data_IF_530825293428
#
_entry.id   IF_530825293428
#
_cell.length_a   1.000
_cell.length_b   1.000
_cell.length_c   1.000
_cell.angle_alpha   90.00
_cell.angle_beta   90.00
_cell.angle_gamma   90.00
#
_symmetry.space_group_name_H-M   'P 1'
#
loop_
_entity.id
_entity.type
_entity.pdbx_description
1 polymer ?
#
# COMPACT_ATOMS: atom_id res chain seq x y z
N UNK A 1 38.26 -7.95 2.97
CA UNK A 1 37.63 -6.71 4.21
C UNK A 1 37.01 -5.83 4.33
N UNK A 2 35.84 -5.82 3.89
CA UNK A 2 34.59 -4.85 5.15
C UNK A 2 33.67 -4.84 6.25
N UNK A 3 34.12 -4.10 6.55
CA UNK A 3 34.10 -4.03 8.28
C UNK A 3 32.47 -3.62 8.12
N UNK A 4 32.07 -4.86 8.87
CA UNK A 4 30.52 -4.62 9.75
C UNK A 4 30.34 -3.65 10.64
N UNK A 5 29.09 -2.04 9.73
CA UNK A 5 28.97 -1.41 10.83
C UNK A 5 27.72 -1.84 11.64
N UNK A 6 27.21 -2.26 12.67
CA UNK A 6 26.33 -2.46 13.53
C UNK A 6 26.07 -1.67 14.37
N UNK A 7 24.69 -0.77 13.91
CA UNK A 7 24.22 0.29 14.76
C UNK A 7 23.05 -0.48 15.91
N UNK A 8 23.87 -0.23 17.09
CA UNK A 8 23.31 -1.11 18.42
C UNK A 8 22.09 0.87 19.00
N UNK A 9 21.46 0.50 18.77
CA UNK A 9 20.14 1.50 19.66
C UNK A 9 20.60 0.96 21.23
N UNK A 10 21.14 1.91 21.93
CA UNK A 10 21.32 1.61 23.46
C UNK A 10 19.70 2.53 23.54
N UNK A 11 18.80 2.09 24.30
CA UNK A 11 18.02 2.59 25.22
C UNK A 11 18.64 2.75 26.69
N UNK A 12 18.79 3.92 26.71
CA UNK A 12 18.38 4.27 28.42
C UNK A 12 17.39 4.97 28.89
N UNK A 13 17.27 4.47 30.21
CA UNK A 13 15.74 4.98 30.31
C UNK A 13 15.82 6.61 31.02
N UNK A 14 15.00 7.34 30.50
CA UNK A 14 14.53 8.80 31.14
C UNK A 14 13.69 8.75 31.91
N UNK A 15 14.45 9.45 33.32
CA UNK A 15 13.42 9.41 34.21
C UNK A 15 12.41 11.39 34.24
N UNK A 16 11.07 10.61 33.98
CA UNK A 16 10.46 11.60 33.76
C UNK A 16 10.24 12.29 34.90
N UNK A 17 10.44 13.64 35.18
CA UNK A 17 9.93 14.50 36.10
C UNK A 17 8.22 15.20 35.71
N UNK A 18 7.25 15.18 36.21
CA UNK A 18 5.63 15.52 35.80
C UNK A 18 6.10 17.08 36.16
N UNK A 19 5.22 17.59 34.67
CA UNK A 19 4.60 19.00 34.57
C UNK A 19 4.47 19.05 32.99
N UNK A 20 3.63 18.52 32.86
CA UNK A 20 2.96 19.09 31.40
C UNK A 20 1.45 18.87 31.33
N UNK A 21 0.90 20.24 31.70
CA UNK A 21 -0.45 20.83 31.06
C UNK A 21 -0.95 19.79 30.10
N UNK A 22 -2.33 19.04 30.11
CA UNK A 22 -2.76 18.54 29.32
C UNK A 22 -3.53 19.31 28.46
N UNK A 23 -2.49 19.36 27.26
CA UNK A 23 -2.87 19.90 25.95
C UNK A 23 -3.84 18.60 25.26
N UNK A 24 -5.08 19.15 25.07
CA UNK A 24 -6.14 18.51 24.00
C UNK A 24 -5.24 17.47 23.15
N UNK A 25 -5.56 16.57 22.61
CA UNK A 25 -5.23 16.14 20.99
C UNK A 25 -5.81 17.03 20.51
N UNK A 26 -5.00 17.35 19.04
CA UNK A 26 -5.60 17.95 18.18
C UNK A 26 -6.71 17.28 17.68
N UNK A 27 -8.08 18.03 16.97
CA UNK A 27 -9.35 17.07 16.53
C UNK A 27 -8.45 16.48 15.33
N UNK A 28 -9.15 15.74 14.99
CA UNK A 28 -9.27 14.96 13.34
C UNK A 28 -9.02 16.11 12.28
N UNK A 29 -8.33 16.10 11.49
CA UNK A 29 -8.61 16.86 10.42
C UNK A 29 -9.60 16.44 9.89
N UNK A 30 -10.76 17.47 9.45
CA UNK A 30 -11.99 16.85 8.40
C UNK A 30 -11.45 16.53 7.38
N UNK A 31 -11.94 15.20 7.18
CA UNK A 31 -11.07 14.24 5.94
C UNK A 31 -12.19 15.26 4.68
N UNK A 32 -11.81 15.13 2.96
CA UNK A 32 -11.58 15.76 1.99
C UNK A 32 -12.90 16.03 1.94
N UNK A 33 -14.17 17.11 1.10
CA UNK A 33 -15.41 17.75 1.45
C UNK A 33 -16.58 16.34 0.23
N UNK A 34 -17.18 15.32 1.12
CA UNK A 34 -17.88 14.55 -0.01
C UNK A 34 -19.25 15.18 -0.07
N UNK A 35 -19.38 14.92 -1.37
CA UNK A 35 -20.76 15.26 -1.91
C UNK A 35 -21.85 14.97 -0.76
N UNK A 36 -21.92 14.46 0.01
CA UNK A 36 -23.07 13.92 0.97
C UNK A 36 -22.88 14.12 2.74
N UNK A 37 -22.98 14.80 3.65
CA UNK A 37 -22.86 14.71 4.33
C UNK A 37 -23.19 13.45 5.33
N UNK A 38 -22.06 12.65 5.96
CA UNK A 38 -22.16 11.26 6.66
C UNK A 38 -22.65 11.90 8.08
N UNK A 39 -23.90 11.83 8.69
CA UNK A 39 -24.21 12.45 10.04
C UNK A 39 -23.56 11.25 11.00
N UNK A 40 -23.02 11.98 12.08
CA UNK A 40 -22.40 11.26 13.40
C UNK A 40 -23.17 10.55 14.28
N UNK A 41 -24.40 11.14 14.04
CA UNK A 41 -25.32 10.31 14.92
C UNK A 41 -26.28 9.18 14.51
N UNK A 42 -26.05 8.85 13.24
CA UNK A 42 -27.08 7.79 12.57
C UNK A 42 -26.31 6.48 12.77
N UNK A 43 -26.82 5.39 13.24
CA UNK A 43 -26.12 3.82 13.50
C UNK A 43 -25.92 3.09 12.25
N UNK A 44 -26.10 3.82 10.86
CA UNK A 44 -25.36 3.31 9.74
C UNK A 44 -24.59 4.16 9.39
N UNK A 45 -23.76 3.87 8.60
CA UNK A 45 -22.62 4.54 6.83
C UNK A 45 -23.48 4.22 5.88
N UNK A 46 -23.13 5.00 5.44
CA UNK A 46 -23.57 4.77 3.64
C UNK A 46 -22.85 6.19 2.76
N UNK A 47 -21.96 5.64 1.87
CA UNK A 47 -21.04 6.67 1.28
C UNK A 47 -20.85 5.45 -0.23
N UNK A 48 -20.14 6.50 -0.72
CA UNK A 48 -19.27 5.95 -1.98
C UNK A 48 -18.74 6.40 -2.80
N UNK A 49 -17.39 6.16 -3.81
CA UNK A 49 -16.61 6.70 -4.38
C UNK A 49 -16.48 6.11 -6.11
N UNK A 50 -16.39 7.08 -6.74
CA UNK A 50 -16.01 6.34 -8.06
C UNK A 50 -14.88 7.20 -8.55
N UNK A 51 -14.02 6.20 -9.23
CA UNK A 51 -12.40 7.22 -9.69
C UNK A 51 -12.09 6.78 -11.41
N UNK A 52 -11.90 7.42 -12.48
CA UNK A 52 -11.31 6.98 -13.48
C UNK A 52 -10.08 8.14 -13.79
N UNK A 53 -8.95 7.18 -14.08
CA UNK A 53 -7.68 7.07 -14.58
C UNK A 53 -7.52 7.09 -16.02
N UNK A 54 -7.43 8.22 -16.82
CA UNK A 54 -6.95 8.37 -18.03
C UNK A 54 -5.01 8.11 -17.94
N UNK A 55 -4.45 7.34 -18.66
CA UNK A 55 -3.13 6.96 -18.63
C UNK A 55 -2.59 6.86 -19.83
N UNK A 56 -1.38 7.77 -20.35
CA UNK A 56 -0.66 7.32 -21.40
C UNK A 56 1.00 7.48 -21.05
N UNK A 57 1.41 6.72 -22.29
CA UNK A 57 3.07 7.39 -22.58
C UNK A 57 3.52 7.26 -24.37
N UNK A 58 4.21 8.02 -24.09
CA UNK A 58 4.68 8.39 -25.69
C UNK A 58 5.88 7.29 -26.15
N UNK A 59 6.32 7.17 -26.99
CA UNK A 59 6.94 5.83 -27.66
C UNK A 59 8.38 5.97 -26.91
N UNK A 60 8.99 4.86 -26.24
CA UNK A 60 10.32 5.10 -25.55
C UNK A 60 11.50 4.07 -26.63
N UNK A 61 12.97 4.17 -26.07
CA UNK A 61 13.49 3.05 -26.31
C UNK A 61 13.49 1.92 -25.88
N UNK A 62 13.58 0.94 -26.81
CA UNK A 62 13.21 -0.66 -26.05
C UNK A 62 14.22 -1.53 -27.03
N UNK A 63 15.04 -2.28 -27.49
CA UNK A 63 15.69 -3.07 -28.16
C UNK A 63 14.92 -4.30 -28.32
N UNK A 64 14.44 -4.42 -27.44
CA UNK A 64 13.53 -6.03 -27.12
C UNK A 64 11.98 -5.94 -26.12
N UNK A 65 11.18 -6.71 -26.62
CA UNK A 65 10.33 -6.98 -25.62
C UNK A 65 9.74 -8.20 -25.12
N UNK A 66 9.78 -8.83 -24.16
CA UNK A 66 8.84 -10.22 -23.85
C UNK A 66 7.26 -10.14 -23.66
N UNK A 67 6.91 -11.32 -23.04
CA UNK A 67 5.53 -11.11 -23.02
C UNK A 67 4.81 -10.07 -21.61
N UNK A 68 6.08 -10.11 -20.37
CA UNK A 68 5.92 -9.11 -19.76
C UNK A 68 6.48 -8.20 -19.38
N UNK A 69 6.45 -6.97 -21.06
CA UNK A 69 7.00 -6.06 -20.83
C UNK A 69 5.84 -4.61 -20.81
N UNK A 70 6.03 -3.29 -20.29
CA UNK A 70 5.82 -2.75 -20.62
C UNK A 70 6.23 -2.38 -22.01
N UNK A 71 5.08 -2.32 -22.95
CA UNK A 71 5.31 -1.76 -24.47
C UNK A 71 6.06 -0.62 -24.75
N UNK A 72 6.75 -0.40 -25.97
CA UNK A 72 7.77 0.66 -25.98
C UNK A 72 7.48 1.70 -26.96
N UNK A 73 5.84 0.94 -27.88
CA UNK A 73 5.26 1.80 -28.79
C UNK A 73 4.12 2.86 -27.56
N UNK A 74 4.13 4.03 -28.04
CA UNK A 74 3.44 4.72 -27.13
C UNK A 74 1.52 4.59 -27.14
N UNK A 75 1.61 3.81 -25.79
CA UNK A 75 -0.40 4.04 -26.07
C UNK A 75 -0.86 4.70 -25.05
N UNK A 76 -2.40 4.35 -24.83
CA UNK A 76 -3.12 4.90 -23.40
C UNK A 76 -4.51 3.88 -23.27
N UNK A 77 -4.52 3.97 -21.77
CA UNK A 77 -5.19 2.97 -20.93
C UNK A 77 -6.12 3.78 -20.09
N UNK A 78 -7.41 3.19 -19.61
CA UNK A 78 -8.55 3.99 -19.10
C UNK A 78 -8.71 3.29 -17.95
N UNK A 79 -8.63 2.92 -16.88
CA UNK A 79 -9.43 2.53 -15.51
C UNK A 79 -10.21 3.37 -14.78
N UNK A 80 -11.40 2.40 -14.17
CA UNK A 80 -12.27 2.78 -13.36
C UNK A 80 -12.60 2.05 -12.20
N UNK A 81 -12.67 2.65 -11.16
CA UNK A 81 -13.46 1.91 -9.88
C UNK A 81 -14.73 2.82 -9.46
N UNK A 82 -15.54 1.97 -8.83
CA UNK A 82 -16.50 2.33 -8.01
C UNK A 82 -16.65 1.21 -6.61
N UNK A 83 -16.97 1.70 -5.82
CA UNK A 83 -17.24 1.38 -4.57
C UNK A 83 -18.21 2.07 -3.70
N UNK A 84 -19.31 1.26 -3.13
CA UNK A 84 -20.17 1.65 -2.42
C UNK A 84 -19.50 0.87 -0.98
N UNK A 85 -19.71 1.84 -0.01
CA UNK A 85 -19.50 1.45 1.39
C UNK A 85 -20.52 1.52 2.04
N UNK A 86 -20.74 0.60 3.16
CA UNK A 86 -22.26 0.46 3.80
C UNK A 86 -21.47 -0.26 5.35
N UNK A 87 -22.25 0.37 6.23
CA UNK A 87 -21.68 0.15 7.67
C UNK A 87 -23.22 0.07 8.64
N UNK A 88 -22.94 -0.71 9.59
CA UNK A 88 -24.04 -0.53 10.81
C UNK A 88 -23.44 -0.91 11.90
N UNK A 89 -23.43 0.21 12.80
CA UNK A 89 -23.52 0.01 14.39
C UNK A 89 -23.99 -0.86 14.76
N UNK A 90 -23.59 -2.10 15.04
CA UNK A 90 -24.18 -3.50 15.57
C UNK A 90 -24.49 -2.99 17.39
N UNK A 91 -23.42 -2.17 18.11
CA UNK A 91 -23.74 -1.72 19.49
C UNK A 91 -22.83 -0.47 19.45
N UNK A 92 -23.65 0.16 20.06
CA UNK A 92 -23.20 1.55 20.28
C UNK A 92 -23.00 1.79 21.82
N UNK A 93 -21.76 1.21 22.70
CA UNK A 93 -21.55 2.00 24.14
C UNK A 93 -19.95 2.25 24.16
N UNK A 94 -19.74 3.41 24.83
CA UNK A 94 -18.78 4.04 25.02
C UNK A 94 -17.04 3.03 25.47
N UNK A 95 -17.73 1.78 25.81
CA UNK A 95 -16.55 1.08 25.84
C UNK A 95 -16.50 -0.27 25.20
N UNK A 96 -17.53 -0.38 24.49
CA UNK A 96 -17.52 -1.08 23.49
C UNK A 96 -18.81 -1.08 22.77
N UNK A 97 -17.76 -0.96 21.50
CA UNK A 97 -18.37 -1.05 20.09
C UNK A 97 -18.61 -1.82 19.05
N UNK A 98 -19.33 -2.23 17.81
CA UNK A 98 -19.56 -3.63 16.94
C UNK A 98 -20.22 -2.78 15.77
N UNK A 99 -19.55 -2.60 15.14
CA UNK A 99 -19.70 -2.49 13.70
C UNK A 99 -19.81 -3.71 12.35
N UNK A 100 -20.64 -4.08 11.76
CA UNK A 100 -20.82 -4.45 10.80
C UNK A 100 -20.10 -3.91 9.34
N UNK A 101 -19.52 -4.14 8.34
CA UNK A 101 -18.94 -3.46 7.46
C UNK A 101 -19.28 -4.39 6.28
N UNK A 102 -19.53 -3.89 5.04
CA UNK A 102 -20.25 -4.26 3.61
C UNK A 102 -20.06 -3.34 2.77
N UNK A 103 -19.03 -3.85 2.07
CA UNK A 103 -18.85 -2.95 0.31
C UNK A 103 -18.55 -3.57 -0.91
N UNK A 104 -19.27 -3.03 -1.67
CA UNK A 104 -19.44 -3.88 -2.74
C UNK A 104 -18.44 -2.81 -3.56
N UNK A 105 -18.15 -3.23 -4.56
CA UNK A 105 -16.83 -3.06 -6.05
C UNK A 105 -16.79 -3.53 -6.64
N UNK A 106 -16.64 -2.43 -8.32
CA UNK A 106 -16.43 -2.63 -9.06
C UNK A 106 -15.23 -1.98 -10.34
N UNK A 107 -14.64 -2.79 -9.96
CA UNK A 107 -13.11 -2.44 -11.31
C UNK A 107 -13.29 -2.40 -12.42
N UNK A 108 -13.14 -1.65 -13.37
CA UNK A 108 -13.06 -2.21 -15.06
C UNK A 108 -11.63 -1.30 -15.60
N UNK A 109 -12.07 -1.20 -17.15
CA UNK A 109 -10.91 -0.96 -17.81
C UNK A 109 -9.79 -1.88 -17.62
N UNK A 110 -8.46 -0.78 -18.22
CA UNK A 110 -6.94 -1.46 -18.16
C UNK A 110 -5.76 -1.01 -17.97
N UNK A 111 -4.92 -1.57 -17.71
CA UNK A 111 -4.03 -0.55 -17.36
C UNK A 111 -2.78 -0.67 -18.67
N UNK A 112 -1.79 0.36 -18.31
CA UNK A 112 -0.86 0.22 -19.35
C UNK A 112 -0.38 -0.37 -19.62
N UNK A 113 0.23 -1.73 -20.79
CA UNK A 113 0.78 -2.80 -21.42
C UNK A 113 -0.27 -3.93 -20.38
N UNK A 114 -1.17 -4.00 -19.87
CA UNK A 114 -2.06 -4.38 -19.13
C UNK A 114 -1.85 -4.91 -18.10
N UNK A 115 -1.31 -3.76 -17.24
CA UNK A 115 -0.72 -4.00 -15.69
C UNK A 115 0.69 -4.64 -16.03
N UNK A 116 1.41 -4.78 -16.81
CA UNK A 116 3.00 -5.58 -16.70
C UNK A 116 4.07 -4.76 -16.65
N UNK A 117 5.21 -5.17 -16.69
CA UNK A 117 6.33 -4.48 -17.50
C UNK A 117 7.16 -3.72 -16.64
N UNK A 118 6.46 -3.41 -15.12
CA UNK A 118 7.00 -2.10 -14.34
C UNK A 118 6.84 -3.01 -12.53
N UNK A 119 7.79 -3.20 -11.88
CA UNK A 119 7.84 -3.12 -10.31
C UNK A 119 7.07 -2.22 -9.85
N UNK A 120 6.92 -0.73 -10.00
CA UNK A 120 6.45 0.30 -9.64
C UNK A 120 5.42 0.51 -9.92
N UNK A 121 4.30 -0.57 -10.54
CA UNK A 121 3.19 0.02 -11.68
C UNK A 121 2.40 0.98 -11.15
N UNK A 122 2.41 2.04 -12.73
CA UNK A 122 1.58 3.41 -12.22
C UNK A 122 -0.14 3.36 -11.99
N UNK A 123 -0.54 2.61 -11.20
CA UNK A 123 -1.96 3.15 -11.02
C UNK A 123 -2.37 2.03 -9.85
N UNK A 124 -2.80 2.15 -8.96
CA UNK A 124 -2.92 1.09 -8.23
C UNK A 124 -4.36 0.57 -8.47
N UNK A 125 -5.58 1.51 -9.07
CA UNK A 125 -7.09 0.76 -9.74
C UNK A 125 -6.91 0.02 -10.50
N UNK A 126 -5.92 -0.40 -11.55
CA UNK A 126 -5.69 -1.62 -12.21
C UNK A 126 -5.71 -3.03 -11.34
N UNK A 127 -6.48 -3.32 -11.98
CA UNK A 127 -6.49 -4.81 -11.27
C UNK A 127 -5.97 -5.46 -12.35
N UNK A 128 -4.50 -6.78 -11.66
CA UNK A 128 -3.68 -7.31 -12.79
C UNK A 128 -4.00 -8.26 -13.60
N UNK A 129 -5.08 -8.68 -13.40
CA UNK A 129 -5.78 -10.03 -13.92
C UNK A 129 -6.93 -9.50 -14.87
N UNK A 130 -6.85 -8.46 -16.15
CA UNK A 130 -7.96 -7.76 -16.91
C UNK A 130 -8.76 -9.12 -17.30
N UNK A 131 -9.14 -10.54 -17.31
CA UNK A 131 -10.45 -11.63 -17.80
C UNK A 131 -11.60 -11.40 -16.40
N UNK A 132 -11.17 -11.31 -15.37
CA UNK A 132 -11.88 -10.79 -14.16
C UNK A 132 -13.33 -9.72 -14.64
N UNK A 133 -13.03 -9.44 -15.56
CA UNK A 133 -14.22 -8.17 -15.75
C UNK A 133 -14.67 -6.96 -15.17
N UNK A 134 -15.32 -6.68 -15.39
CA UNK A 134 -16.27 -5.64 -14.25
C UNK A 134 -17.53 -5.58 -13.57
N UNK A 135 -17.59 -6.87 -13.52
CA UNK A 135 -19.03 -7.29 -12.58
C UNK A 135 -18.42 -6.86 -11.62
N UNK A 136 -19.67 -6.21 -10.07
CA UNK A 136 -20.01 -5.92 -8.98
C UNK A 136 -19.31 -7.02 -8.09
N UNK A 137 -18.70 -6.91 -6.90
CA UNK A 137 -18.07 -7.67 -6.31
C UNK A 137 -18.10 -7.58 -4.92
N UNK A 138 -18.50 -8.40 -3.94
CA UNK A 138 -18.19 -7.90 -2.23
C UNK A 138 -16.87 -7.98 -2.12
N UNK A 139 -16.32 -6.88 -1.70
CA UNK A 139 -14.84 -6.52 -1.65
C UNK A 139 -14.57 -6.49 -0.13
N UNK A 140 -15.25 -6.15 0.76
CA UNK A 140 -15.23 -6.08 2.45
C UNK A 140 -16.58 -6.92 3.12
N UNK A 141 -16.15 -7.51 3.58
CA UNK A 141 -17.51 -8.03 4.72
C UNK A 141 -16.69 -8.23 6.03
N UNK A 142 -17.00 -7.36 6.83
CA UNK A 142 -16.34 -7.54 8.44
C UNK A 142 -17.16 -7.23 9.31
N UNK A 143 -16.53 -7.84 10.49
CA UNK A 143 -16.96 -7.55 12.15
C UNK A 143 -15.67 -6.30 12.51
N UNK A 144 -15.60 -5.24 12.68
CA UNK A 144 -15.22 -4.62 13.77
C UNK A 144 -16.07 -4.35 15.35
N UNK A 145 -14.76 -4.84 16.19
CA UNK A 145 -15.03 -4.56 17.42
C UNK A 145 -13.57 -4.04 18.35
N UNK A 146 -14.35 -2.55 19.18
CA UNK A 146 -14.28 -1.84 19.88
C UNK A 146 -14.22 -2.45 21.64
N UNK A 147 -13.12 -2.46 22.08
CA UNK A 147 -12.97 -2.80 24.20
C UNK A 147 -12.09 -1.58 24.55
N UNK A 148 -12.64 -0.92 24.99
CA UNK A 148 -11.87 0.36 25.60
C UNK A 148 -11.84 0.10 27.14
N UNK A 149 -10.41 0.39 27.30
CA UNK A 149 -9.75 0.30 28.75
C UNK A 149 -9.47 1.37 29.48
N UNK A 150 -10.32 2.38 29.05
CA UNK A 150 -10.26 3.53 29.56
C UNK A 150 -11.37 3.89 28.92
N UNK A 151 -11.64 5.09 29.95
CA UNK A 151 -13.63 6.20 30.59
C UNK A 151 -12.81 7.49 29.60
N UNK A 152 -11.63 7.57 29.42
CA UNK A 152 -10.91 8.71 28.23
C UNK A 152 -11.47 8.98 26.80
N UNK A 153 -12.11 9.29 26.54
CA UNK A 153 -12.21 9.25 25.38
C UNK A 153 -11.47 10.51 24.60
N UNK A 154 -11.02 9.82 23.06
CA UNK A 154 -10.90 10.59 22.19
C UNK A 154 -11.45 10.71 20.42
N UNK A 155 -11.54 12.12 20.08
CA UNK A 155 -12.71 12.20 18.97
C UNK A 155 -12.27 11.17 17.81
N UNK A 156 -12.99 10.41 17.34
CA UNK A 156 -12.46 10.12 15.90
C UNK A 156 -13.85 10.26 15.29
N UNK A 157 -13.10 10.20 13.49
CA UNK A 157 -13.43 10.29 12.48
C UNK A 157 -14.12 8.90 11.84
N UNK A 158 -15.66 9.02 11.17
CA UNK A 158 -16.28 8.18 11.23
C UNK A 158 -15.58 7.81 9.42
N UNK A 159 -15.03 6.82 8.95
CA UNK A 159 -14.73 5.98 7.92
C UNK A 159 -15.36 4.86 7.91
N UNK A 160 -15.55 4.40 6.46
CA UNK A 160 -15.80 3.13 5.94
C UNK A 160 -15.23 1.90 6.90
N UNK A 161 -14.41 1.84 7.77
CA UNK A 161 -13.53 1.03 8.06
C UNK A 161 -13.72 1.30 9.73
N UNK A 162 -14.21 2.56 10.39
CA UNK A 162 -14.72 2.90 12.25
C UNK A 162 -15.78 3.38 11.91
N UNK A 163 -17.11 3.58 12.25
CA UNK A 163 -18.18 4.10 12.46
C UNK A 163 -18.41 5.42 14.01
N UNK A 164 -17.28 4.78 14.27
CA UNK A 164 -17.69 5.80 15.86
C UNK A 164 -17.00 6.91 15.76
N UNK A 165 -17.59 7.74 16.01
CA UNK A 165 -17.08 9.06 16.42
C UNK A 165 -16.18 9.29 17.48
N UNK A 166 -16.14 8.74 18.30
CA UNK A 166 -15.02 8.72 19.69
C UNK A 166 -15.02 7.58 20.11
N UNK A 167 -13.51 7.16 20.41
CA UNK A 167 -12.96 5.94 20.89
C UNK A 167 -12.57 6.62 22.41
N UNK A 168 -12.34 5.11 22.60
CA UNK A 168 -11.20 4.87 23.99
C UNK A 168 -10.32 5.35 23.79
N UNK A 169 -9.08 6.20 24.23
CA UNK A 169 -7.84 6.88 24.20
C UNK A 169 -6.91 5.20 24.25
N UNK A 170 -7.41 4.55 25.24
CA UNK A 170 -6.55 2.93 25.37
C UNK A 170 -7.70 2.08 25.13
N UNK A 171 -7.07 1.04 24.24
CA UNK A 171 -8.49 0.20 23.79
C UNK A 171 -7.90 -0.92 23.11
N UNK A 172 -8.53 -2.20 22.79
CA UNK A 172 -8.41 -3.12 21.88
C UNK A 172 -9.14 -2.85 20.92
N UNK A 173 -8.88 -3.04 19.09
CA UNK A 173 -9.42 -3.40 18.62
C UNK A 173 -9.62 -5.02 17.42
N UNK A 174 -10.39 -5.03 17.05
CA UNK A 174 -10.50 -6.72 16.29
C UNK A 174 -11.15 -6.53 15.02
N UNK A 175 -10.75 -6.73 13.85
CA UNK A 175 -11.26 -7.22 12.79
C UNK A 175 -10.99 -7.89 12.33
N UNK A 176 -11.93 -9.09 11.79
CA UNK A 176 -12.45 -10.15 11.28
C UNK A 176 -13.31 -10.01 9.96
N UNK A 177 -12.66 -10.52 9.38
CA UNK A 177 -13.46 -10.83 7.94
C UNK A 177 -12.43 -10.49 6.31
N UNK A 178 -13.01 -10.30 5.69
CA UNK A 178 -12.68 -9.85 4.18
C UNK A 178 -12.52 -8.23 4.21
N UNK A 179 -11.09 -7.99 4.06
CA UNK A 179 -10.55 -6.60 3.87
C UNK A 179 -9.08 -6.39 3.33
N UNK A 180 -8.84 -5.67 2.89
CA UNK A 180 -7.23 -4.80 2.36
C UNK A 180 -6.00 -5.19 3.71
N UNK A 181 -5.28 -5.66 3.64
CA UNK A 181 -4.31 -5.32 4.62
C UNK A 181 -3.32 -4.10 4.51
N UNK A 182 -3.57 -3.46 3.50
CA UNK A 182 -3.34 -1.73 3.24
C UNK A 182 -4.38 -0.78 4.37
N UNK A 183 -5.18 -1.32 4.67
CA UNK A 183 -6.76 -0.43 4.75
C UNK A 183 -5.99 0.14 6.54
N UNK A 184 -5.15 -0.97 7.51
CA UNK A 184 -4.67 -0.99 8.55
C UNK A 184 -3.87 -1.14 8.88
N UNK A 185 -2.22 -1.61 8.29
CA UNK A 185 -1.02 -1.63 8.38
C UNK A 185 -0.34 -1.02 6.95
N UNK A 186 0.67 -0.57 7.29
CA UNK A 186 1.78 0.78 6.65
C UNK A 186 1.32 1.64 6.60
N UNK A 187 0.47 2.41 6.70
CA UNK A 187 -0.46 3.10 6.58
C UNK A 187 0.12 4.71 6.65
N UNK A 188 -0.03 5.83 5.52
CA UNK A 188 0.89 6.65 5.54
C UNK A 188 -0.06 7.80 4.97
N UNK A 189 -0.25 8.80 6.02
CA UNK A 189 -1.55 10.23 5.45
C UNK A 189 -0.97 11.01 3.95
N UNK A 190 0.32 11.07 3.62
CA UNK A 190 1.07 11.35 2.26
C UNK A 190 0.95 10.26 0.76
N UNK A 191 0.80 9.45 1.63
CA UNK A 191 0.95 7.93 0.48
C UNK A 191 0.12 7.65 0.05
N UNK A 192 -0.62 7.08 0.87
CA UNK A 192 -1.61 5.78 1.05
C UNK A 192 -3.21 6.21 1.02
N UNK A 193 -3.14 6.82 -0.37
CA UNK A 193 -5.05 7.30 -0.88
C UNK A 193 -4.63 7.53 -2.48
N UNK A 194 -4.76 6.46 -2.85
CA UNK A 194 -4.48 6.53 -4.56
C UNK A 194 -5.65 6.95 -5.33
N UNK A 195 -6.56 7.58 -4.65
CA UNK A 195 -7.43 8.54 -5.12
C UNK A 195 -7.89 9.55 -5.16
N UNK A 196 -6.78 10.17 -4.29
CA UNK A 196 -6.81 11.66 -3.82
C UNK A 196 -4.78 12.28 -3.76
N UNK A 197 -4.08 10.94 -3.99
CA UNK A 197 -2.60 11.55 -3.63
C UNK A 197 -2.13 10.89 -5.06
N UNK A 198 -0.88 9.76 -4.43
CA UNK A 198 -0.22 9.24 -5.88
C UNK A 198 -0.31 8.29 -6.25
N UNK A 199 -0.18 7.73 -7.18
CA UNK A 199 -1.11 6.38 -8.37
C UNK A 199 -0.09 5.43 -8.06
N UNK A 200 1.44 5.33 -7.73
CA UNK A 200 2.25 4.44 -8.13
C UNK A 200 2.37 3.26 -7.20
N UNK A 201 2.23 2.13 -7.55
CA UNK A 201 1.76 0.98 -6.19
C UNK A 201 3.40 1.04 -5.01
N UNK A 202 4.13 1.28 -5.66
CA UNK A 202 5.29 1.11 -5.04
C UNK A 202 5.43 2.78 -3.86
N UNK A 203 4.34 3.34 -3.85
CA UNK A 203 4.42 4.78 -3.21
C UNK A 203 3.02 4.48 -2.31
N UNK A 204 2.56 4.35 -2.88
CA UNK A 204 0.82 3.85 -1.89
C UNK A 204 1.09 2.94 -0.77
N UNK A 205 1.73 1.97 -1.41
CA UNK A 205 2.38 0.90 -0.13
C UNK A 205 3.88 0.43 -0.40
N UNK A 206 3.87 -0.21 0.80
CA UNK A 206 5.39 -0.54 0.63
C UNK A 206 5.72 -1.40 -0.10
N UNK A 207 6.38 -1.08 -1.18
CA UNK A 207 6.54 -1.92 -2.91
C UNK A 207 7.08 -3.25 -2.13
N UNK A 208 7.55 -3.55 -0.89
CA UNK A 208 8.40 -4.67 -0.75
C UNK A 208 7.92 -5.68 0.38
N UNK A 209 7.06 -4.91 0.70
CA UNK A 209 5.36 -5.69 1.39
C UNK A 209 4.76 -6.49 0.45
N UNK A 210 4.65 -7.81 0.85
CA UNK A 210 4.52 -9.25 -0.31
C UNK A 210 3.08 -9.43 0.57
N UNK A 211 2.50 -8.56 0.61
CA UNK A 211 1.03 -8.50 1.82
C UNK A 211 0.17 -9.37 1.38
N UNK A 212 -0.78 -10.44 2.21
CA UNK A 212 -1.68 -11.49 1.74
C UNK A 212 -3.14 -10.54 0.73
N UNK A 213 -2.57 -11.05 0.05
CA UNK A 213 -3.91 -10.59 -1.19
C UNK A 213 -4.31 -11.35 -2.26
N UNK A 214 -5.36 -11.52 -2.92
CA UNK A 214 -6.06 -11.59 -4.22
C UNK A 214 -5.99 -11.16 -4.74
N UNK A 215 -5.93 -11.04 -6.68
CA UNK A 215 -5.19 -10.25 -7.83
C UNK A 215 -6.52 -9.08 -7.35
N UNK A 216 -7.28 -8.75 -6.52
CA UNK A 216 -7.77 -7.79 -6.29
C UNK A 216 -8.01 -6.91 -5.41
N UNK A 217 -6.83 -7.29 -4.47
CA UNK A 217 -6.13 -6.64 -3.10
C UNK A 217 -6.97 -6.95 -1.54
N UNK A 218 -7.49 -8.07 -1.80
CA UNK A 218 -8.25 -8.43 -0.74
C UNK A 218 -8.08 -9.68 -0.25
N UNK A 219 -8.46 -10.03 0.56
CA UNK A 219 -8.09 -11.39 1.90
C UNK A 219 -8.93 -11.61 3.17
N UNK A 220 -9.11 -12.97 2.85
CA UNK A 220 -9.90 -13.25 4.25
C UNK A 220 -8.60 -12.82 5.59
N UNK A 221 -8.96 -12.34 6.75
CA UNK A 221 -8.29 -12.09 7.63
C UNK A 221 -8.71 -11.83 8.96
N UNK A 222 -7.58 -11.89 9.89
CA UNK A 222 -7.99 -11.60 11.82
C UNK A 222 -6.91 -10.88 11.77
N UNK A 223 -7.53 -9.45 12.29
CA UNK A 223 -6.43 -8.30 13.12
C UNK A 223 -7.19 -8.34 14.55
N UNK A 224 -5.54 -7.93 15.18
CA UNK A 224 -5.90 -7.50 16.64
C UNK A 224 -4.92 -6.06 16.44
N UNK A 225 -5.33 -5.40 17.26
CA UNK A 225 -4.73 -4.09 17.63
C UNK A 225 -5.09 -3.65 18.82
N UNK A 226 -3.88 -3.29 19.40
CA UNK A 226 -4.06 -2.55 21.04
C UNK A 226 -3.37 -1.27 20.88
N UNK A 227 -4.51 -0.29 21.39
CA UNK A 227 -3.70 1.09 20.58
C UNK A 227 -3.52 1.95 22.37
N UNK A 228 -2.67 2.78 22.71
CA UNK A 228 -2.56 3.63 23.64
C UNK A 228 -2.23 4.97 23.31
N UNK A 229 -2.39 5.85 23.91
CA UNK A 229 -1.88 7.60 23.66
C UNK A 229 -0.38 7.80 22.70
N UNK A 230 0.25 6.87 22.71
CA UNK A 230 1.77 7.23 21.92
C UNK A 230 1.86 6.02 20.83
N UNK A 231 1.53 5.04 21.51
CA UNK A 231 1.73 4.10 19.94
C UNK A 231 0.50 2.77 19.87
N UNK A 232 0.74 2.14 19.01
CA UNK A 232 -0.08 1.61 18.39
C UNK A 232 0.42 0.44 18.23
N UNK A 233 0.48 -1.35 18.46
CA UNK A 233 0.82 -2.29 18.27
C UNK A 233 -0.40 -2.80 17.41
N UNK A 234 0.33 -4.11 16.22
CA UNK A 234 -1.30 -4.45 15.33
C UNK A 234 -0.61 -6.28 14.78
N UNK A 235 -1.32 -7.05 15.42
CA UNK A 235 -1.23 -8.16 14.54
C UNK A 235 -1.97 -8.42 13.28
N UNK A 236 -1.99 -9.17 12.60
CA UNK A 236 -2.67 -9.62 11.59
C UNK A 236 -2.81 -11.10 10.90
N UNK A 237 -3.34 -12.08 10.96
CA UNK A 237 -3.36 -13.37 10.36
C UNK A 237 -4.25 -13.29 9.17
N UNK A 238 -3.79 -13.58 7.78
CA UNK A 238 -4.20 -13.46 6.86
C UNK A 238 -4.51 -14.73 5.80
N UNK A 239 -5.18 -15.24 5.18
CA UNK A 239 -5.49 -16.36 4.04
C UNK A 239 -4.41 -15.88 2.70
N UNK A 240 -3.64 -16.68 2.27
CA UNK A 240 -2.72 -16.19 0.75
C UNK A 240 -3.57 -16.53 -0.44
N UNK A 241 -3.54 -16.41 -1.39
CA UNK A 241 -3.81 -16.89 -2.36
C UNK A 241 -3.07 -17.76 -2.97
N UNK A 242 -3.76 -18.84 -3.75
CA UNK A 242 -3.70 -20.35 -4.25
C UNK A 242 -3.18 -20.11 -4.70
N UNK A 243 -2.11 -19.27 -5.65
CA UNK A 243 -0.80 -19.21 -6.72
C UNK A 243 -0.53 -17.96 -6.90
N UNK A 244 0.33 -17.46 -6.96
CA UNK A 244 0.73 -15.92 -7.16
C UNK A 244 -0.57 -14.98 -8.29
N UNK A 245 -0.31 -13.93 -7.30
CA UNK A 245 -1.66 -13.38 -8.03
C UNK A 245 -3.05 -13.84 -8.16
N UNK A 246 -3.20 -14.78 -7.85
CA UNK A 246 -4.62 -16.08 -7.58
C UNK A 246 -5.95 -14.97 -7.65
N UNK A 247 -7.02 -15.70 -7.99
CA UNK A 247 -7.99 -15.10 -7.69
C UNK A 247 -8.66 -15.47 -6.09
N UNK A 248 -8.54 -16.58 -6.18
CA UNK A 248 -9.14 -17.89 -4.93
C UNK A 248 -7.88 -17.94 -3.63
N UNK A 249 -8.52 -17.97 -2.55
CA UNK A 249 -7.54 -18.03 -1.19
C UNK A 249 -7.52 -19.55 -0.86
N UNK A 250 -6.36 -19.59 0.02
CA UNK A 250 -6.55 -21.04 0.31
C UNK A 250 -6.48 -20.73 1.99
N UNK A 251 -7.33 -21.46 2.69
CA UNK A 251 -7.94 -21.36 3.69
C UNK A 251 -7.42 -22.37 4.62
N UNK A 252 -6.62 -23.08 4.18
CA UNK A 252 -5.73 -24.31 4.89
C UNK A 252 -4.21 -23.30 5.76
N UNK A 253 -4.87 -22.71 6.66
CA UNK A 253 -3.16 -21.77 7.22
C UNK A 253 -2.19 -22.09 7.59
N UNK A 254 -2.21 -23.67 7.74
CA UNK A 254 -0.75 -24.37 8.19
C UNK A 254 -0.64 -24.53 6.47
N UNK A 255 -1.17 -24.77 5.79
CA UNK A 255 -0.36 -24.38 4.20
C UNK A 255 0.11 -23.36 3.79
N UNK A 256 -0.69 -22.20 3.93
CA UNK A 256 -0.91 -20.75 3.47
C UNK A 256 -1.38 -19.96 4.29
N UNK A 257 -0.18 -18.60 4.57
CA UNK A 257 -0.94 -17.83 5.65
C UNK A 257 -0.09 -16.46 5.38
N UNK A 258 -0.75 -15.43 5.72
CA UNK A 258 0.61 -14.32 5.75
C UNK A 258 0.04 -13.71 7.46
N UNK A 259 1.24 -13.58 8.19
CA UNK A 259 1.29 -12.94 9.16
C UNK A 259 2.07 -11.76 9.42
N UNK A 260 1.28 -10.70 10.22
CA UNK A 260 1.96 -9.24 10.15
C UNK A 260 2.79 -9.25 11.53
N UNK A 261 2.82 -8.15 11.88
CA UNK A 261 2.96 -7.38 12.99
C UNK A 261 3.67 -6.02 13.06
N UNK A 262 3.06 -5.05 13.40
CA UNK A 262 3.36 -3.51 13.22
C UNK A 262 3.32 -2.87 14.45
N UNK A 263 4.52 -2.08 14.83
CA UNK A 263 4.82 -0.97 15.84
C UNK A 263 4.41 0.65 15.30
N UNK A 264 3.39 1.27 15.58
CA UNK A 264 3.45 2.52 15.46
C UNK A 264 3.37 3.37 16.49
N UNK A 265 4.92 4.41 16.30
CA UNK A 265 4.78 5.63 17.35
C UNK A 265 4.54 6.50 16.57
N UNK A 266 3.71 7.65 17.58
CA UNK A 266 3.41 8.63 17.23
C UNK A 266 3.75 9.84 17.83
N UNK A 267 4.24 9.99 18.62
CA UNK A 267 5.90 11.08 19.33
C UNK A 267 6.95 10.67 19.19
N UNK A 268 7.51 11.45 17.75
CA UNK A 268 9.03 11.67 17.64
C UNK A 268 9.59 11.22 18.56
N UNK A 269 10.55 10.25 18.20
CA UNK A 269 11.64 10.41 19.34
C UNK A 269 11.90 11.56 19.23
N UNK A 270 13.51 11.70 20.38
CA UNK A 270 13.73 12.90 21.10
C UNK A 270 14.88 13.50 19.95
N UNK A 271 15.01 13.09 18.71
CA UNK A 271 16.02 13.94 17.95
C UNK A 271 15.17 15.23 17.05
N UNK A 272 14.08 15.33 17.45
CA UNK A 272 13.66 15.94 16.41
C UNK A 272 13.64 17.52 17.04
N UNK A 273 13.58 19.14 16.85
CA UNK A 273 13.83 20.01 16.90
C UNK A 273 12.27 19.96 17.82
N UNK A 274 11.87 21.02 18.51
CA UNK A 274 10.93 21.17 19.78
C UNK A 274 9.83 21.88 19.23
N UNK A 275 9.95 22.49 17.51
CA UNK A 275 8.80 22.66 17.11
C UNK A 275 8.38 21.91 16.20
N UNK A 276 8.92 20.74 15.76
CA UNK A 276 8.66 19.53 14.91
C UNK A 276 7.94 18.47 15.78
N UNK A 277 8.24 18.52 17.42
CA UNK A 277 7.36 17.68 18.48
C UNK A 277 5.98 18.00 18.47
N UNK A 278 5.83 19.26 17.99
CA UNK A 278 4.54 19.90 18.50
C UNK A 278 3.48 19.61 17.42
N UNK A 279 4.00 18.64 16.40
CA UNK A 279 3.65 18.94 14.80
C UNK A 279 2.97 17.32 14.93
N UNK A 280 1.93 16.83 14.23
CA UNK A 280 1.77 15.09 13.92
C UNK A 280 2.98 14.51 13.26
N UNK A 281 3.06 13.46 13.46
CA UNK A 281 4.31 12.45 13.01
C UNK A 281 3.79 11.17 13.00
N UNK A 282 4.65 10.02 12.96
CA UNK A 282 4.35 8.74 13.70
C UNK A 282 5.65 8.21 12.67
N UNK A 283 6.13 7.20 13.53
CA UNK A 283 6.78 6.55 12.56
C UNK A 283 6.17 4.39 12.88
N UNK A 284 6.16 4.02 11.61
CA UNK A 284 5.91 2.65 11.41
C UNK A 284 6.73 1.48 11.71
N UNK A 285 6.79 0.67 11.86
CA UNK A 285 7.94 -0.23 11.80
C UNK A 285 6.96 -2.20 11.94
N UNK A 286 6.98 -2.69 10.37
CA UNK A 286 6.28 -3.89 9.85
C UNK A 286 7.23 -4.70 10.06
N UNK A 287 6.88 -6.07 10.50
CA UNK A 287 7.33 -7.26 9.90
C UNK A 287 6.52 -8.26 9.78
N UNK A 288 6.63 -9.31 8.65
CA UNK A 288 6.04 -10.19 7.80
C UNK A 288 6.86 -11.14 7.83
N UNK A 289 5.85 -12.66 7.64
CA UNK A 289 6.19 -13.75 7.40
C UNK A 289 5.04 -14.15 6.43
N UNK A 290 5.61 -14.51 5.57
CA UNK A 290 4.18 -15.26 4.50
C UNK A 290 4.79 -16.68 4.46
N UNK A 291 3.64 -17.66 4.64
CA UNK A 291 3.85 -19.47 4.18
C UNK A 291 2.94 -19.54 2.84
N UNK A 292 3.28 -20.11 1.98
CA UNK A 292 2.36 -20.69 0.88
C UNK A 292 3.68 -21.88 -0.52
N UNK A 293 2.70 -21.69 -1.78
CA UNK A 293 3.16 -22.69 -2.36
C UNK A 293 4.06 -21.71 -3.37
N UNK A 294 5.32 -21.14 -3.16
CA UNK A 294 6.07 -20.10 -3.74
C UNK A 294 7.26 -20.85 -4.17
N UNK A 295 7.72 -20.61 -5.63
CA UNK A 295 8.99 -21.41 -6.25
C UNK A 295 10.17 -20.40 -5.90
N UNK A 296 11.19 -20.95 -5.86
CA UNK A 296 12.76 -20.59 -5.42
C UNK A 296 13.76 -20.55 -7.23
N UNK A 297 13.75 -19.05 -7.17
CA UNK A 297 14.51 -18.24 -8.35
C UNK A 297 15.62 -19.48 -8.85
N UNK A 298 16.38 -19.62 -7.31
CA UNK A 298 17.47 -20.50 -7.70
C UNK A 298 17.77 -22.11 -7.88
N UNK A 299 16.73 -22.58 -7.58
CA UNK A 299 15.98 -23.91 -8.14
C UNK A 299 15.48 -23.74 -9.53
N UNK A 300 14.79 -22.94 -9.76
CA UNK A 300 14.32 -22.85 -11.36
C UNK A 300 15.52 -22.46 -12.31
N UNK A 301 17.05 -21.18 -12.03
CA UNK A 301 17.97 -21.17 -13.13
C UNK A 301 18.50 -22.37 -12.60
N UNK A 302 18.48 -23.70 -11.82
CA UNK A 302 19.52 -24.68 -12.05
C UNK A 302 18.98 -25.52 -12.78
N UNK A 303 17.80 -25.62 -12.63
CA UNK A 303 16.69 -26.73 -13.51
C UNK A 303 17.20 -26.48 -15.05
N UNK A 304 17.30 -25.20 -15.49
CA UNK A 304 17.28 -24.57 -16.70
C UNK A 304 18.66 -24.68 -17.05
N UNK A 305 20.04 -24.22 -16.21
CA UNK A 305 20.72 -24.49 -16.82
C UNK A 305 21.59 -25.93 -16.92
N UNK A 306 20.52 -27.29 -16.34
CA UNK A 306 20.88 -28.57 -16.49
C UNK A 306 19.85 -29.55 -17.34
N UNK A 307 19.14 -28.22 -18.15
CA UNK A 307 18.40 -28.36 -19.91
C UNK A 307 17.62 -29.50 -19.47
N UNK A 308 16.71 -29.41 -18.29
CA UNK A 308 15.42 -30.08 -17.75
C UNK A 308 14.38 -29.38 -17.99
N UNK A 309 14.44 -27.56 -18.03
CA UNK A 309 13.86 -27.12 -18.75
C UNK A 309 13.81 -26.10 -20.10
N UNK A 310 13.47 -25.37 -20.64
CA UNK A 310 13.61 -24.94 -22.23
C UNK A 310 13.63 -23.13 -21.80
N UNK A 311 13.15 -22.89 -20.48
CA UNK A 311 13.76 -21.37 -19.76
C UNK A 311 13.36 -21.75 -18.01
N UNK A 312 13.74 -20.83 -17.63
CA UNK A 312 13.54 -20.90 -15.89
C UNK A 312 11.94 -20.70 -15.70
N UNK A 313 11.47 -21.40 -15.36
CA UNK A 313 9.91 -21.14 -14.57
C UNK A 313 9.25 -21.51 -12.76
N UNK A 314 9.47 -19.99 -12.55
CA UNK A 314 9.07 -19.99 -11.27
C UNK A 314 7.89 -21.07 -10.77
N UNK A 315 7.09 -21.23 -11.45
CA UNK A 315 5.79 -22.01 -11.31
C UNK A 315 5.75 -23.56 -11.68
N UNK A 316 6.67 -24.02 -11.96
CA UNK A 316 7.03 -25.70 -12.44
C UNK A 316 8.24 -26.37 -11.86
N UNK A 317 7.62 -26.43 -10.29
CA UNK A 317 7.64 -27.00 -8.71
C UNK A 317 6.96 -27.46 -8.30
N UNK A 318 7.40 -28.73 -7.66
CA UNK A 318 6.51 -29.40 -6.83
C UNK A 318 5.71 -28.37 -5.41
N UNK A 319 4.58 -29.05 -5.33
CA UNK A 319 3.66 -27.92 -4.06
C UNK A 319 4.93 -28.46 -3.19
N UNK A 320 4.87 -27.40 -2.05
CA UNK A 320 5.75 -27.11 -1.06
C UNK A 320 6.27 -25.98 -0.21
N UNK A 321 4.99 -26.01 0.59
CA UNK A 321 5.47 -24.79 1.27
C UNK A 321 6.88 -24.20 1.70
N UNK A 322 6.70 -22.76 1.49
CA UNK A 322 7.81 -21.89 1.18
C UNK A 322 7.52 -21.28 2.50
N UNK A 323 8.94 -20.50 3.01
CA UNK A 323 8.35 -18.76 3.64
C UNK A 323 9.30 -18.24 3.40
N UNK A 324 8.31 -16.59 2.72
CA UNK A 324 8.86 -15.42 2.28
C UNK A 324 8.99 -14.29 3.69
N UNK A 325 9.53 -13.42 3.80
CA UNK A 325 9.77 -12.38 5.07
C UNK A 325 10.18 -11.71 5.07
N UNK A 326 10.10 -10.14 5.36
CA UNK A 326 10.52 -8.94 5.04
C UNK A 326 10.12 -7.81 6.06
N UNK A 327 10.86 -6.62 6.06
CA UNK A 327 10.82 -5.51 7.19
C UNK A 327 10.31 -4.35 6.32
N UNK A 328 9.49 -3.55 6.73
CA UNK A 328 8.99 -2.28 6.57
C UNK A 328 9.40 -1.48 7.92
N UNK A 329 9.84 -0.24 7.18
CA UNK A 329 9.77 0.98 8.02
C UNK A 329 9.10 2.38 6.90
N UNK A 330 8.18 2.92 7.60
CA UNK A 330 7.49 4.05 7.43
C UNK A 330 7.76 5.40 8.72
N UNK A 331 7.48 6.18 8.05
CA UNK A 331 7.83 7.53 8.55
C UNK A 331 7.21 8.86 8.20
N UNK A 332 6.34 9.62 8.61
CA UNK A 332 5.52 11.11 8.40
C UNK A 332 5.59 12.30 9.38
N UNK A 333 5.68 13.26 8.98
CA UNK A 333 5.76 14.49 9.72
C UNK A 333 5.47 15.57 8.96
N UNK A 334 4.56 16.24 9.67
CA UNK A 334 3.98 17.53 8.99
C UNK A 334 5.63 18.84 9.72
N UNK A 335 5.62 18.99 8.70
CA UNK A 335 6.97 20.18 8.96
C UNK A 335 6.95 22.03 8.80
N UNK A 336 5.44 21.71 8.23
CA UNK A 336 4.37 23.30 8.26
C UNK A 336 2.92 23.28 8.64
N UNK A 337 2.25 23.98 8.59
CA UNK A 337 0.54 24.12 8.45
C UNK A 337 0.23 23.67 7.37
N UNK A 338 1.07 23.62 6.16
CA UNK A 338 0.50 23.12 5.24
C UNK A 338 1.25 22.16 4.31
N UNK A 339 2.50 21.77 4.52
CA UNK A 339 4.06 20.90 4.18
C UNK A 339 3.95 19.65 5.15
N UNK A 340 4.03 18.75 4.66
CA UNK A 340 4.34 16.95 5.08
C UNK A 340 5.58 16.27 4.41
N UNK A 341 6.21 15.53 4.97
CA UNK A 341 6.72 14.74 4.21
C UNK A 341 6.82 13.05 4.87
N UNK A 342 7.36 12.25 3.92
CA UNK A 342 7.67 11.20 4.30
C UNK A 342 8.84 10.48 3.96
N UNK A 343 9.52 9.26 4.45
CA UNK A 343 10.18 8.26 3.96
C UNK A 343 9.71 6.76 4.58
N UNK A 344 9.87 5.95 3.31
CA UNK A 344 9.27 4.39 2.81
C UNK A 344 10.31 3.75 3.05
N UNK A 345 10.86 2.68 3.73
CA UNK A 345 11.71 1.77 3.15
C UNK A 345 10.89 0.29 3.41
N UNK A 346 11.50 -0.62 2.36
CA UNK A 346 10.94 -1.97 2.32
C UNK A 346 12.07 -2.80 2.13
N UNK A 347 12.38 -4.19 2.30
CA UNK A 347 12.93 -5.35 2.24
C UNK A 347 12.20 -6.38 2.93
N UNK A 348 12.80 -7.45 1.58
CA UNK A 348 12.59 -8.80 1.81
C UNK A 348 13.31 -9.42 1.17
N UNK A 349 13.39 -10.81 1.96
CA UNK A 349 14.48 -12.23 1.65
C UNK A 349 15.18 -12.07 0.04
N UNK A 350 13.68 -12.39 -0.92
CA UNK A 350 13.81 -12.50 -2.27
C UNK A 350 14.93 -13.70 -3.20
N UNK A 351 14.13 -14.29 -2.22
CA UNK A 351 14.78 -16.12 -2.46
C UNK A 351 13.43 -16.31 -3.62
N UNK A 352 12.23 -16.31 -3.04
CA UNK A 352 11.14 -17.60 -3.25
C UNK A 352 10.23 -16.23 -4.03
N UNK A 353 9.43 -16.65 -5.01
CA UNK A 353 8.71 -15.70 -6.07
C UNK A 353 7.89 -14.70 -4.88
N UNK A 354 7.36 -13.51 -5.65
CA UNK A 354 6.41 -12.55 -5.31
C UNK A 354 5.21 -13.22 -4.90
N UNK A 355 4.44 -12.84 -4.37
CA UNK A 355 3.13 -13.50 -4.47
C UNK A 355 2.09 -12.96 -4.69
N UNK A 356 1.65 -11.96 -3.84
CA UNK A 356 0.38 -10.75 -3.90
C UNK A 356 0.84 -10.03 -4.73
N UNK A 357 1.42 -8.92 -4.37
CA UNK A 357 1.85 -7.24 -4.29
C UNK A 357 2.52 -6.94 -5.71
N UNK A 358 3.91 -6.99 -5.74
CA UNK A 358 4.79 -6.51 -6.08
C UNK A 358 5.84 -7.28 -6.47
N UNK A 359 6.36 -7.10 -7.63
CA UNK A 359 7.97 -7.95 -7.55
C UNK A 359 8.98 -7.19 -7.39
N UNK A 360 8.84 -6.77 -6.10
CA UNK A 360 10.13 -6.18 -5.60
C UNK A 360 10.71 -6.59 -4.35
N UNK A 361 11.77 -6.31 -4.37
CA UNK A 361 12.61 -6.93 -3.03
C UNK A 361 13.32 -5.99 -2.40
N UNK A 362 13.33 -4.65 -2.53
CA UNK A 362 14.01 -3.15 -1.95
C UNK A 362 12.94 -2.73 -2.31
N UNK A 363 12.63 -1.63 -1.26
CA UNK A 363 11.93 -0.34 -1.64
C UNK A 363 12.51 0.99 -0.88
N UNK A 364 12.96 2.02 -1.44
CA UNK A 364 12.99 3.38 -0.74
C UNK A 364 12.42 4.40 -1.18
N UNK A 365 11.59 5.06 -0.43
CA UNK A 365 10.42 5.94 -1.07
C UNK A 365 10.59 7.02 -0.34
N UNK A 366 10.89 8.35 -0.70
CA UNK A 366 10.89 9.61 0.13
C UNK A 366 10.41 10.98 -1.02
N UNK A 367 9.57 11.54 0.06
CA UNK A 367 8.32 12.61 -0.73
C UNK A 367 7.94 13.55 0.42
N UNK A 368 6.93 14.07 -0.16
CA UNK A 368 5.98 15.05 0.70
C UNK A 368 4.86 15.83 -0.06
N UNK A 369 3.68 16.45 0.36
CA UNK A 369 2.81 17.20 -0.25
C UNK A 369 2.45 18.46 0.40
N UNK A 370 2.38 19.39 -0.38
CA UNK A 370 1.24 20.92 0.25
C UNK A 370 0.30 21.25 0.11
N UNK A 371 -0.51 21.22 0.92
CA UNK A 371 -1.91 22.09 1.10
C UNK A 371 -1.70 23.38 0.37
N UNK A 372 -3.10 23.72 -0.65
CA UNK A 372 -2.68 25.15 -1.18
C UNK A 372 -3.34 25.72 -0.97
N UNK A 373 -3.57 26.02 0.50
CA UNK A 373 -3.79 27.03 0.87
C UNK A 373 -3.28 28.57 1.59
N UNK A 374 -2.30 28.20 1.36
CA UNK A 374 -1.64 30.11 0.78
C UNK A 374 -1.85 30.43 -0.51
N UNK A 375 -2.61 29.39 -1.21
CA UNK A 375 -3.27 29.98 -2.92
C UNK A 375 -4.66 30.13 -2.58
N UNK A 376 -5.33 30.11 -1.65
CA UNK A 376 -6.75 30.57 -1.57
C UNK A 376 -6.97 29.58 -2.07
N UNK A 377 -7.01 28.11 -2.15
CA UNK A 377 -6.76 26.90 -2.37
C UNK A 377 -6.72 25.38 -1.42
N UNK A 378 -7.48 25.53 0.07
CA UNK A 378 -7.83 24.64 0.87
C UNK A 378 -8.07 23.35 0.94
N UNK A 379 -8.68 23.35 -0.31
CA UNK A 379 -8.89 21.49 -0.41
C UNK A 379 -7.73 21.11 -1.81
N UNK A 380 -7.03 21.57 -2.61
CA UNK A 380 -5.71 21.27 -3.52
C UNK A 380 -5.04 21.30 -2.37
N UNK A 381 -4.26 19.66 -3.33
CA UNK A 381 -2.95 19.35 -3.13
C UNK A 381 -2.36 18.85 -3.99
N UNK A 382 -0.67 19.31 -3.96
CA UNK A 382 0.62 19.32 -4.67
C UNK A 382 1.66 17.87 -3.80
N UNK A 383 1.36 17.08 -4.57
CA UNK A 383 2.84 16.25 -4.03
C UNK A 383 3.81 15.97 -4.86
N UNK A 384 4.88 15.76 -4.59
CA UNK A 384 6.07 14.90 -4.86
C UNK A 384 7.03 14.25 -4.24
N UNK A 385 7.56 12.88 -5.35
CA UNK A 385 8.00 11.68 -4.71
C UNK A 385 9.22 11.27 -5.28
N UNK A 386 9.89 10.43 -4.67
CA UNK A 386 11.12 9.58 -5.67
C UNK A 386 11.07 8.14 -4.68
N UNK A 387 10.86 7.18 -5.45
CA UNK A 387 11.22 5.95 -5.17
C UNK A 387 12.34 5.38 -6.24
N UNK A 388 13.03 4.21 -5.79
CA UNK A 388 14.27 3.58 -6.08
C UNK A 388 13.25 1.88 -5.75
N UNK A 389 13.37 1.32 -6.51
CA UNK A 389 12.79 -0.66 -6.50
C UNK A 389 14.09 -1.24 -6.74
N UNK A 390 14.52 -2.25 -6.00
CA UNK A 390 15.15 -3.16 -6.82
C UNK A 390 14.72 -4.45 -6.18
N UNK A 391 15.46 -5.82 -6.77
CA UNK A 391 15.92 -7.33 -6.66
C UNK A 391 16.96 -7.66 -6.90
N UNK A 392 16.71 -9.33 -5.92
CA UNK A 392 17.74 -9.81 -5.33
C UNK A 392 18.27 -10.36 -6.46
N UNK A 393 19.93 -10.88 -6.21
CA UNK A 393 20.83 -11.22 -7.22
C UNK A 393 19.98 -12.65 -7.93
N UNK A 394 19.61 -13.69 -7.49
CA UNK A 394 19.01 -14.73 -7.71
C UNK A 394 17.55 -14.60 -8.49
N UNK A 395 16.71 -13.57 -8.41
CA UNK A 395 16.00 -12.82 -9.42
C UNK A 395 15.97 -11.98 -10.51
N UNK A 396 17.48 -11.48 -10.33
CA UNK A 396 18.07 -10.60 -11.60
C UNK A 396 18.30 -12.03 -12.45
N UNK A 397 19.01 -13.21 -11.76
CA UNK A 397 19.45 -14.07 -13.02
C UNK A 397 18.37 -14.50 -13.42
N UNK A 398 17.48 -14.98 -12.79
CA UNK A 398 15.95 -15.67 -13.32
C UNK A 398 15.47 -14.72 -14.17
N UNK A 399 14.95 -13.41 -14.40
CA UNK A 399 14.50 -12.85 -15.45
C UNK A 399 15.67 -12.44 -16.38
N UNK A 400 17.35 -12.41 -16.38
CA UNK A 400 18.25 -12.14 -17.40
C UNK A 400 18.10 -13.61 -18.09
N UNK A 401 17.81 -14.79 -17.41
CA UNK A 401 17.51 -16.11 -18.45
C UNK A 401 16.66 -15.81 -19.30
N UNK A 402 15.62 -15.37 -19.10
CA UNK A 402 14.03 -15.44 -19.68
C UNK A 402 12.89 -15.89 -18.95
N UNK A 403 13.55 -15.58 -18.20
CA UNK A 403 12.41 -15.96 -16.60
C UNK A 403 11.36 -15.29 -16.56
N UNK A 404 10.17 -15.33 -15.96
CA UNK A 404 8.69 -14.48 -16.47
C UNK A 404 8.15 -14.59 -14.58
N UNK A 405 8.21 -13.64 -13.98
CA UNK A 405 6.87 -13.61 -12.94
C UNK A 405 5.76 -12.94 -13.54
N UNK A 406 4.95 -12.72 -12.02
CA UNK A 406 3.56 -12.47 -12.73
C UNK A 406 3.05 -11.03 -13.04
N UNK A 407 4.53 -10.36 -13.08
CA UNK A 407 4.36 -8.62 -13.76
C UNK A 407 5.82 -8.38 -14.99
N UNK A 408 6.58 -9.09 -14.02
CA UNK A 408 8.02 -8.89 -14.99
C UNK A 408 8.62 -9.76 -16.09
N UNK A 409 8.86 -9.52 -17.15
CA UNK A 409 9.80 -10.40 -17.70
C UNK A 409 9.99 -10.24 -19.57
N UNK A 410 11.17 -9.23 -19.44
CA UNK A 410 11.41 -8.88 -20.90
C UNK A 410 12.13 -9.65 -21.69
N UNK A 411 12.29 -10.92 -21.24
CA UNK A 411 13.06 -12.21 -21.48
C UNK A 411 14.41 -12.23 -21.70
N UNK A 412 14.67 -10.70 -21.47
CA UNK A 412 16.03 -10.73 -21.25
C UNK A 412 16.76 -8.83 -20.07
N UNK A 413 17.48 -9.00 -19.27
CA UNK A 413 17.38 -8.31 -18.13
C UNK A 413 19.16 -7.96 -18.50
N UNK A 414 19.68 -6.20 -18.51
CA UNK A 414 20.77 -5.66 -18.39
C UNK A 414 20.25 -4.79 -17.16
N UNK A 415 20.44 -5.21 -15.43
CA UNK A 415 19.54 -4.84 -14.48
C UNK A 415 20.47 -3.82 -13.67
N UNK A 416 19.40 -2.86 -14.06
CA UNK A 416 19.57 -1.47 -13.04
C UNK A 416 18.32 -1.31 -11.97
N UNK A 417 18.44 -0.37 -11.14
CA UNK A 417 17.25 -0.25 -10.13
C UNK A 417 16.33 0.79 -11.15
N UNK A 418 14.74 0.29 -10.54
CA UNK A 418 13.93 0.74 -11.49
C UNK A 418 13.69 2.14 -10.41
N UNK A 419 14.06 3.55 -11.06
CA UNK A 419 13.77 4.61 -10.17
C UNK A 419 12.71 5.19 -10.89
N UNK A 420 11.92 6.04 -10.20
CA UNK A 420 10.79 6.64 -10.18
C UNK A 420 10.32 7.50 -9.30
N UNK A 421 10.10 9.10 -10.66
CA UNK A 421 9.83 10.48 -9.46
C UNK A 421 8.00 10.59 -10.04
N UNK A 422 7.43 10.74 -9.23
CA UNK A 422 5.86 11.12 -9.31
C UNK A 422 5.80 12.63 -8.63
N UNK A 423 5.23 13.12 -9.73
CA UNK A 423 4.43 14.27 -8.98
C UNK A 423 2.85 14.30 -9.42
N UNK A 424 1.82 14.90 -8.47
CA UNK A 424 0.78 15.17 -8.67
C UNK A 424 0.32 16.70 -8.19
N UNK A 425 -0.82 17.17 -8.54
CA UNK A 425 -1.54 18.25 -8.67
C UNK A 425 -3.29 17.86 -8.35
N UNK A 426 -3.85 17.92 -7.15
CA UNK A 426 -5.30 17.13 -7.20
C UNK A 426 -5.89 18.65 -6.72
N UNK A 427 -7.05 19.09 -7.93
CA UNK A 427 -7.70 20.15 -7.75
C UNK A 427 -9.30 19.88 -7.21
N UNK A 428 -9.61 20.40 -6.47
CA UNK A 428 -11.12 20.28 -6.02
C UNK A 428 -11.69 21.22 -6.53
N UNK A 429 -12.47 20.99 -6.90
CA UNK A 429 -13.36 21.26 -8.42
C UNK A 429 -14.52 21.54 -7.82
N UNK A 430 -15.54 20.80 -6.72
CA UNK A 430 -16.73 20.77 -6.57
C UNK A 430 -16.82 19.87 -5.29
N UNK A 431 -17.66 20.04 -4.36
CA UNK A 431 -17.85 19.30 -2.89
C UNK A 431 -18.40 17.97 -3.56
N UNK A 432 -17.24 17.02 -3.05
CA UNK A 432 -17.09 15.77 -3.46
C UNK A 432 -16.19 15.14 -4.65
N UNK A 433 -15.90 16.35 -5.61
CA UNK A 433 -15.31 15.81 -7.04
C UNK A 433 -14.02 17.05 -7.21
N UNK A 434 -12.90 15.76 -7.90
CA UNK A 434 -12.02 16.23 -8.28
C UNK A 434 -11.03 15.66 -9.14
N UNK A 435 -10.10 16.52 -9.57
CA UNK A 435 -9.26 15.90 -10.51
C UNK A 435 -7.93 16.46 -10.30
N UNK A 436 -7.13 15.47 -10.96
CA UNK A 436 -5.93 15.10 -10.90
C UNK A 436 -5.25 15.39 -11.93
N UNK A 437 -4.00 16.17 -12.06
CA UNK A 437 -2.72 15.66 -13.12
C UNK A 437 -1.73 14.80 -12.17
N UNK A 438 -1.18 14.13 -12.85
CA UNK A 438 -0.30 13.33 -12.01
C UNK A 438 0.54 12.75 -13.60
N UNK A 439 1.99 12.96 -13.06
CA UNK A 439 3.37 12.91 -14.31
C UNK A 439 4.17 11.49 -12.75
N UNK A 440 4.77 10.67 -14.29
CA UNK A 440 5.85 9.72 -13.61
C UNK A 440 7.09 9.42 -14.05
N UNK A 441 7.95 10.25 -14.21
CA UNK A 441 9.08 9.59 -14.35
C UNK A 441 9.61 8.01 -14.30
N UNK A 442 9.79 7.40 -14.89
CA UNK A 442 10.64 5.97 -14.94
C UNK A 442 11.53 6.00 -15.71
N UNK A 443 12.78 5.70 -14.60
CA UNK A 443 13.79 5.12 -15.34
C UNK A 443 14.02 3.56 -15.11
N UNK A 444 14.92 2.51 -16.04
CA UNK A 444 14.76 1.41 -16.02
C UNK A 444 13.82 0.45 -16.15
N UNK A 445 12.56 0.64 -16.60
CA UNK A 445 11.45 0.31 -16.65
C UNK A 445 11.33 -1.38 -16.26
N UNK A 446 10.89 -2.22 -15.86
CA UNK A 446 10.87 -3.13 -14.96
C UNK A 446 12.82 -3.69 -14.70
N UNK A 447 13.20 -2.81 -13.92
CA UNK A 447 14.92 -3.46 -13.77
C UNK A 447 15.81 -3.27 -14.89
N UNK A 448 15.60 -2.82 -16.12
CA UNK A 448 16.48 -3.25 -17.10
C UNK A 448 16.75 -1.53 -17.63
N UNK A 449 17.93 -1.43 -17.67
CA UNK A 449 19.28 -0.39 -18.32
C UNK A 449 18.84 -0.07 -19.73
N UNK A 450 18.95 -1.18 -20.80
CA UNK A 450 18.44 -1.26 -22.55
C UNK A 450 17.23 -0.58 -22.31
N UNK A 451 15.89 -0.13 -21.80
CA UNK A 451 15.15 0.33 -21.73
C UNK A 451 14.47 1.46 -20.98
N UNK A 452 13.71 2.43 -21.98
CA UNK A 452 13.33 3.38 -21.25
C UNK A 452 14.20 4.64 -21.91
N UNK A 453 14.38 5.72 -20.72
CA UNK A 453 13.07 5.96 -19.83
C UNK A 453 11.76 6.52 -20.85
N UNK A 454 11.01 6.32 -19.75
CA UNK A 454 9.28 6.20 -20.05
C UNK A 454 8.78 7.55 -18.98
N UNK A 455 7.89 8.48 -19.86
CA UNK A 455 7.25 9.39 -19.14
C UNK A 455 5.66 8.89 -19.41
N UNK A 456 4.78 9.07 -18.25
CA UNK A 456 3.60 8.47 -17.93
C UNK A 456 2.82 9.59 -17.68
N UNK A 457 1.54 9.58 -18.70
CA UNK A 457 0.74 11.35 -17.74
C UNK A 457 -0.24 10.44 -17.82
N UNK A 458 -1.27 10.98 -16.42
CA UNK A 458 -2.67 10.59 -16.31
C UNK A 458 -3.46 12.17 -15.48
N UNK A 459 -4.40 11.70 -15.53
CA UNK A 459 -5.41 12.50 -15.11
C UNK A 459 -6.42 11.80 -14.59
N UNK A 460 -7.06 11.98 -13.38
CA UNK A 460 -7.51 11.54 -12.84
C UNK A 460 -9.03 12.14 -12.60
N UNK A 461 -10.24 11.63 -12.42
CA UNK A 461 -11.08 12.34 -12.01
C UNK A 461 -11.83 11.39 -10.83
N UNK A 462 -11.98 11.83 -9.75
CA UNK A 462 -12.58 11.38 -8.13
C UNK A 462 -13.55 11.96 -7.75
N UNK A 463 -14.98 10.91 -7.93
CA UNK A 463 -16.07 11.37 -6.99
C UNK A 463 -16.42 11.00 -5.89
N UNK A 464 -16.69 11.63 -4.52
CA UNK A 464 -16.95 11.12 -3.19
C UNK A 464 -18.30 11.33 -2.56
N UNK A 465 -19.20 10.85 -2.19
CA UNK A 465 -20.64 10.46 -2.24
C UNK A 465 -21.34 9.52 -0.98
#
# INVERSE_FOLDING_TARGET
MLKSILFLCLLAPATCTSGAQDAAAPAPEAGPPAMFPHPGAARYFFAGQANIIFQAHAPFHSPYEGPNSLLSRGEYKTSMIGTIYTGFELVRNPRYATDAIFDVEAAGGRGLSEALGLAGFTNLDVVRNPSLGSTPYLARYEVHQVVGLTDTMAESERTPYSLETSLPQRRLEFWVGRMSLPDLLDLNSIGTDSHLQFLNWSIDNNGAWDYAANTRGYTDAAVAEYTDHDFTARYALAAMPTVANGIDLEYNLKQASGQNVELELRRGPGIFTQALRQRKGAVRVLGFVNHADMGDYREQIQLFLKGLTPTPDITAHAPKPTMKYGVGWNFEQEISENGRVYTQFGWNEGQHESYAYTEIDQTIAAGGDYAMKAFGRPNDKFGITFVTNAIKRDHQEYLKLGGMGFLLGDGNLNYAREDIVEAYYNYHAWKGVYYAFDEQFIAHPGYNQDRGSVMVESVRMHVDF
#
